data_IF_920554965557
#
_entry.id   IF_920554965557
#
_cell.length_a   1.000
_cell.length_b   1.000
_cell.length_c   1.000
_cell.angle_alpha   90.00
_cell.angle_beta   90.00
_cell.angle_gamma   90.00
#
_symmetry.space_group_name_H-M   'P 1'
#
loop_
_entity.id
_entity.type
_entity.pdbx_description
1 polymer ?
#
# COMPACT_ATOMS: atom_id res chain seq x y z
N UNK A 1 -2.90 -8.95 -5.09
CA UNK A 1 -3.77 -9.87 -5.25
C UNK A 1 -4.55 -10.58 -4.00
N UNK A 2 -4.05 -11.40 -3.02
CA UNK A 2 -4.83 -11.62 -1.86
C UNK A 2 -5.77 -11.18 -0.89
N UNK A 3 -5.23 -10.48 -0.67
CA UNK A 3 -5.68 -9.52 0.39
C UNK A 3 -7.07 -8.37 -0.18
N UNK A 4 -6.61 -8.05 -1.57
CA UNK A 4 -7.53 -7.20 -2.39
C UNK A 4 -8.64 -7.38 -3.17
N UNK A 5 -7.63 -8.79 -3.31
CA UNK A 5 -8.57 -9.45 -4.87
C UNK A 5 -7.94 -8.64 -6.19
N UNK A 6 -8.07 -7.24 -6.17
CA UNK A 6 -7.42 -6.45 -7.63
C UNK A 6 -6.21 -7.10 -8.80
N UNK A 7 -5.88 -7.22 -9.46
CA UNK A 7 -4.75 -7.99 -10.36
C UNK A 7 -3.87 -6.05 -10.10
N UNK A 8 -4.73 -5.19 -10.40
CA UNK A 8 -3.98 -3.63 -10.55
C UNK A 8 -3.87 -3.15 -8.94
N UNK A 9 -2.60 -2.64 -9.26
CA UNK A 9 -2.28 -2.73 -7.83
C UNK A 9 -1.38 -1.26 -7.98
N UNK A 10 -1.25 0.41 -7.75
CA UNK A 10 -0.80 1.46 -7.49
C UNK A 10 0.47 1.55 -6.18
N UNK A 11 1.19 1.68 -6.49
CA UNK A 11 1.97 2.20 -5.31
C UNK A 11 2.47 3.55 -4.91
N UNK A 12 2.02 4.19 -4.16
CA UNK A 12 2.51 5.50 -3.55
C UNK A 12 3.88 5.58 -3.65
N UNK A 13 4.49 6.72 -4.38
CA UNK A 13 5.71 6.96 -4.14
C UNK A 13 6.68 7.30 -2.95
N UNK A 14 5.27 8.07 -2.12
CA UNK A 14 5.97 7.72 -0.71
C UNK A 14 6.38 6.53 -0.02
N UNK A 15 5.54 5.44 -0.34
CA UNK A 15 5.56 4.20 -0.34
C UNK A 15 7.21 4.10 -0.75
N UNK A 16 7.32 3.67 -1.88
CA UNK A 16 8.69 3.27 -2.40
C UNK A 16 9.44 4.03 -1.81
N UNK A 17 9.51 5.53 -1.57
CA UNK A 17 11.02 6.41 -1.22
C UNK A 17 11.13 5.67 0.39
N UNK A 18 9.95 5.17 1.07
CA UNK A 18 10.45 4.63 2.29
C UNK A 18 11.04 3.22 2.81
N UNK A 19 10.82 2.33 1.72
CA UNK A 19 11.31 1.17 1.19
C UNK A 19 12.78 1.40 0.69
N UNK A 20 12.96 2.50 -0.17
CA UNK A 20 14.80 2.63 -0.53
C UNK A 20 15.35 3.58 0.58
N UNK A 21 14.71 4.14 1.76
CA UNK A 21 15.52 5.11 2.19
C UNK A 21 16.64 4.70 2.95
N UNK A 22 17.23 3.51 3.10
CA UNK A 22 18.52 2.99 3.81
C UNK A 22 19.28 2.38 1.87
N UNK A 23 18.43 2.50 0.84
CA UNK A 23 19.35 2.13 0.01
C UNK A 23 19.11 0.78 -0.21
N UNK A 24 19.44 -0.52 -1.52
CA UNK A 24 19.27 -1.19 -1.67
C UNK A 24 19.48 -2.73 -0.97
N UNK A 25 20.86 -1.99 -0.53
CA UNK A 25 21.10 -3.07 0.29
C UNK A 25 20.43 -3.28 1.73
N UNK A 26 20.14 -1.87 2.28
CA UNK A 26 19.31 -2.60 4.16
C UNK A 26 17.62 -1.91 4.09
N UNK A 27 17.54 -2.97 2.83
CA UNK A 27 15.64 -2.53 2.65
C UNK A 27 14.85 -2.75 4.60
N UNK A 28 14.12 -1.96 4.83
CA UNK A 28 13.35 -2.34 6.43
C UNK A 28 13.08 -3.53 6.55
N UNK A 29 12.85 -4.22 7.48
CA UNK A 29 12.19 -5.46 7.58
C UNK A 29 10.79 -5.57 8.10
N UNK A 30 10.06 -4.26 8.41
CA UNK A 30 8.46 -4.46 8.67
C UNK A 30 8.13 -2.72 8.12
N UNK A 31 7.41 -2.58 6.86
CA UNK A 31 6.79 -1.32 7.24
C UNK A 31 5.13 -1.08 7.16
N UNK A 32 4.79 -0.89 7.98
CA UNK A 32 3.33 -0.45 7.95
C UNK A 32 2.58 0.15 6.96
N UNK A 33 1.77 -0.23 6.34
CA UNK A 33 0.84 0.34 5.11
C UNK A 33 -0.48 0.10 5.45
N UNK A 34 -1.14 1.09 4.33
CA UNK A 34 -2.71 1.40 4.24
C UNK A 34 -2.78 0.77 2.59
N UNK A 35 -3.99 -0.08 2.88
CA UNK A 35 -4.42 -1.07 1.33
C UNK A 35 -5.70 -0.24 1.38
N UNK A 36 -6.02 0.80 0.10
CA UNK A 36 -7.54 1.08 -0.26
C UNK A 36 -7.81 0.31 -1.31
N UNK A 37 -9.17 0.10 -1.89
CA UNK A 37 -9.09 -0.62 -2.62
C UNK A 37 -10.45 0.53 -3.27
N UNK A 38 -9.98 1.13 -4.67
CA UNK A 38 -11.26 2.04 -5.68
C UNK A 38 -11.72 1.85 -6.77
N UNK A 39 -12.49 2.88 -7.22
CA UNK A 39 -12.67 2.24 -8.50
C UNK A 39 -11.92 2.67 -9.82
N UNK A 40 -11.50 2.22 -10.69
CA UNK A 40 -10.35 2.47 -11.83
C UNK A 40 -10.86 3.96 -12.61
N UNK A 41 -9.94 5.31 -12.74
CA UNK A 41 -10.74 6.10 -13.30
C UNK A 41 -10.47 5.76 -15.09
N UNK A 42 -9.64 5.04 -15.25
CA UNK A 42 -9.05 4.38 -16.49
C UNK A 42 -9.86 4.22 -17.08
N UNK A 43 -10.50 4.80 -18.25
CA UNK A 43 -11.95 4.13 -19.42
C UNK A 43 -11.27 2.92 -19.86
N UNK A 44 -9.95 2.63 -20.06
CA UNK A 44 -9.43 1.69 -21.43
C UNK A 44 -8.98 0.89 -20.57
N UNK A 45 -8.68 0.71 -19.09
CA UNK A 45 -8.21 -0.19 -18.34
C UNK A 45 -9.35 -1.68 -18.36
N UNK A 46 -9.02 -2.82 -18.08
CA UNK A 46 -10.11 -4.21 -18.15
C UNK A 46 -10.41 -4.50 -16.97
N UNK A 47 -9.41 -3.35 -15.72
CA UNK A 47 -9.96 -3.45 -14.47
C UNK A 47 -10.47 -2.23 -13.65
N UNK A 48 -11.59 -2.72 -13.06
CA UNK A 48 -12.91 -1.71 -12.83
C UNK A 48 -11.93 -1.08 -11.29
N UNK A 49 -11.50 -2.08 -11.03
CA UNK A 49 -10.95 -1.61 -9.46
C UNK A 49 -9.53 -1.70 -9.55
N UNK A 50 -8.83 -0.83 -8.76
CA UNK A 50 -8.03 -0.68 -8.55
C UNK A 50 -7.14 -0.58 -6.63
N UNK A 51 -6.42 -1.24 -6.51
CA UNK A 51 -5.81 -1.14 -5.23
C UNK A 51 -4.64 -0.09 -5.28
N UNK A 52 -5.05 0.77 -4.16
CA UNK A 52 -3.53 1.60 -3.82
C UNK A 52 -3.08 1.76 -2.46
N UNK A 53 -2.06 1.25 -2.41
CA UNK A 53 -1.11 0.99 -1.40
C UNK A 53 -0.19 1.96 -1.18
N UNK A 54 -0.60 2.70 0.20
CA UNK A 54 -0.30 4.14 0.89
C UNK A 54 0.88 3.64 2.26
N UNK A 55 1.52 4.40 1.81
CA UNK A 55 2.89 4.31 3.29
C UNK A 55 2.14 4.88 4.47
N UNK A 56 2.36 4.12 5.84
CA UNK A 56 1.85 4.62 7.40
C UNK A 56 3.04 4.77 8.20
N UNK A 57 3.43 6.45 8.08
CA UNK A 57 4.53 6.22 9.22
C UNK A 57 4.26 5.99 10.63
N UNK A 58 4.96 4.30 11.27
CA UNK A 58 4.74 4.70 12.52
C UNK A 58 5.94 4.15 13.30
N UNK A 59 6.10 4.33 14.28
CA UNK A 59 7.04 4.18 15.59
C UNK A 59 7.48 3.37 16.08
N UNK A 60 6.66 2.31 16.30
CA UNK A 60 7.33 0.91 16.42
C UNK A 60 6.16 -0.09 15.29
N UNK A 61 6.46 -1.38 15.91
CA UNK A 61 6.39 -2.45 15.42
C UNK A 61 5.75 -3.39 16.24
N UNK A 62 5.39 -3.16 17.54
CA UNK A 62 5.11 -3.94 18.42
C UNK A 62 3.30 -3.46 18.41
N UNK A 63 2.86 -5.17 18.37
CA UNK A 63 1.21 -5.05 18.01
C UNK A 63 0.72 -4.49 17.43
N UNK A 64 1.19 -4.68 16.30
CA UNK A 64 0.46 -3.80 14.99
C UNK A 64 -0.94 -4.89 14.68
N UNK A 65 -1.62 -5.34 14.67
CA UNK A 65 -2.68 -5.98 13.76
C UNK A 65 -3.59 -5.23 12.79
N UNK A 66 -4.16 -6.15 11.31
CA UNK A 66 -4.39 -5.30 10.78
C UNK A 66 -5.87 -5.11 11.20
N UNK A 67 -6.51 -3.77 11.01
CA UNK A 67 -7.10 -3.10 10.96
C UNK A 67 -8.33 -2.12 10.23
N UNK A 68 -9.46 -1.93 9.87
CA UNK A 68 -9.71 -1.47 8.69
C UNK A 68 -9.92 -0.03 8.94
N UNK A 69 -9.51 0.51 8.44
CA UNK A 69 -9.94 1.90 8.39
C UNK A 69 -11.11 2.96 7.54
N UNK A 70 -11.56 3.60 8.14
CA UNK A 70 -12.77 4.21 7.76
C UNK A 70 -12.40 5.20 7.01
N UNK A 71 -12.93 5.75 5.58
CA UNK A 71 -13.06 6.36 4.85
C UNK A 71 -14.17 7.50 5.43
N UNK A 72 -13.27 9.10 6.16
CA UNK A 72 -13.90 10.12 6.25
C UNK A 72 -13.79 11.03 5.36
#
# INVERSE_FOLDING_TARGET
MKEMGTPDVHIDTRLNRAVWAKGMRNVPYCIRMRLSRKHNEDEDSPNKLCTLATYVPVTTFKNPQTVNVDEN
#
